data_IF_125128594934
#
_entry.id   IF_125128594934
#
_cell.length_a   1.000
_cell.length_b   1.000
_cell.length_c   1.000
_cell.angle_alpha   90.00
_cell.angle_beta   90.00
_cell.angle_gamma   90.00
#
_symmetry.space_group_name_H-M   'P 1'
#
loop_
_entity.id
_entity.type
_entity.pdbx_description
1 polymer ?
#
# COMPACT_ATOMS: atom_id res chain seq x y z
N UNK A 1 9.93 -16.85 -17.09
CA UNK A 1 9.50 -16.82 -16.21
C UNK A 1 8.03 -17.02 -16.04
N UNK A 2 6.95 -17.64 -15.04
CA UNK A 2 5.66 -17.43 -15.51
C UNK A 2 5.07 -16.24 -15.02
N UNK A 3 3.72 -16.23 -15.04
CA UNK A 3 3.37 -14.78 -14.90
C UNK A 3 3.25 -14.56 -13.11
N UNK A 4 2.92 -15.74 -12.19
CA UNK A 4 2.85 -15.51 -10.91
C UNK A 4 4.20 -14.84 -10.52
N UNK A 5 5.06 -15.48 -11.17
CA UNK A 5 6.66 -15.53 -10.92
C UNK A 5 7.08 -13.99 -11.16
N UNK A 6 6.34 -13.52 -11.92
CA UNK A 6 6.71 -11.82 -12.14
C UNK A 6 5.70 -10.80 -11.38
N UNK A 7 4.52 -11.84 -11.06
CA UNK A 7 3.67 -10.76 -10.63
C UNK A 7 4.48 -10.82 -9.10
N UNK A 8 4.71 -11.99 -8.21
CA UNK A 8 5.22 -11.78 -6.89
C UNK A 8 6.64 -10.93 -6.92
N UNK A 9 7.19 -11.04 -8.23
CA UNK A 9 8.56 -10.24 -8.56
C UNK A 9 8.58 -8.89 -8.19
N UNK A 10 7.37 -8.29 -8.79
CA UNK A 10 6.97 -7.38 -8.68
C UNK A 10 6.31 -6.79 -7.37
N UNK A 11 5.99 -7.59 -6.78
CA UNK A 11 5.28 -7.17 -5.12
C UNK A 11 6.70 -7.20 -4.72
N UNK A 12 7.75 -7.77 -4.31
CA UNK A 12 9.13 -7.90 -3.79
C UNK A 12 9.83 -6.43 -3.60
N UNK A 13 9.74 -6.30 -5.26
CA UNK A 13 10.17 -4.61 -5.19
C UNK A 13 9.52 -3.31 -5.17
N UNK A 14 8.09 -3.57 -4.67
CA UNK A 14 7.72 -2.40 -4.36
C UNK A 14 7.64 -2.47 -2.77
N UNK A 15 7.72 -3.72 -2.25
CA UNK A 15 7.94 -3.35 -0.98
C UNK A 15 9.41 -3.43 -0.26
N UNK A 16 10.48 -3.14 -1.54
CA UNK A 16 11.61 -3.15 -0.96
C UNK A 16 12.41 -1.63 -1.12
N UNK A 17 11.22 -0.89 -0.45
CA UNK A 17 11.27 0.46 -0.73
C UNK A 17 10.83 0.82 1.02
N UNK A 18 11.49 1.97 1.98
CA UNK A 18 11.19 2.13 3.03
C UNK A 18 9.90 2.75 3.18
N UNK A 19 9.65 3.74 2.05
CA UNK A 19 8.50 4.65 2.08
C UNK A 19 7.27 3.93 1.79
N UNK A 20 7.37 2.79 0.52
CA UNK A 20 6.58 2.22 0.34
C UNK A 20 5.74 1.00 1.35
N UNK A 21 6.63 0.49 2.27
CA UNK A 21 6.39 -0.88 2.96
C UNK A 21 6.08 0.30 4.35
N UNK A 22 6.49 1.06 4.40
CA UNK A 22 5.73 2.11 5.54
C UNK A 22 4.19 2.36 5.70
N UNK A 23 3.87 2.84 4.37
CA UNK A 23 2.37 2.85 3.53
C UNK A 23 1.38 1.70 3.83
N UNK A 24 1.72 0.67 3.28
CA UNK A 24 1.35 -0.58 3.70
C UNK A 24 0.87 -0.94 4.67
N UNK A 25 2.06 -0.93 6.04
CA UNK A 25 2.19 -1.04 7.42
C UNK A 25 1.33 0.01 7.86
N UNK A 26 0.90 1.31 7.64
CA UNK A 26 0.36 1.94 7.84
C UNK A 26 -1.52 1.95 7.44
N UNK A 27 -1.63 1.01 6.33
CA UNK A 27 -3.03 1.14 5.48
C UNK A 27 -3.45 -0.30 6.21
N UNK A 28 -2.54 -1.15 6.50
CA UNK A 28 -2.61 -1.99 7.73
C UNK A 28 -2.90 -1.93 8.95
N UNK A 29 -2.63 -0.86 9.81
CA UNK A 29 -3.67 -0.28 10.99
C UNK A 29 -5.17 0.07 10.46
N UNK A 30 -5.14 0.71 9.96
CA UNK A 30 -6.21 1.81 9.23
C UNK A 30 -6.38 1.75 7.81
N UNK A 31 -7.99 1.85 7.81
CA UNK A 31 -8.39 2.54 6.03
C UNK A 31 -7.40 4.05 6.25
N UNK A 32 -6.43 4.42 5.45
CA UNK A 32 -6.35 6.20 5.17
C UNK A 32 -6.64 6.35 4.04
N UNK A 33 -6.63 7.79 3.89
CA UNK A 33 -6.53 8.51 2.51
C UNK A 33 -5.01 9.50 2.29
N UNK A 34 -5.25 10.03 0.92
CA UNK A 34 -3.92 9.99 0.84
C UNK A 34 -3.65 11.57 1.83
N UNK A 35 -4.62 12.43 2.13
CA UNK A 35 -4.02 13.63 2.84
C UNK A 35 -3.83 13.08 4.10
N UNK A 36 -4.36 12.06 4.91
CA UNK A 36 -3.80 11.71 6.27
C UNK A 36 -2.18 10.65 6.04
N UNK A 37 -2.02 10.16 4.95
CA UNK A 37 -0.84 9.52 4.83
C UNK A 37 0.35 10.58 4.24
N UNK A 38 -0.19 11.82 3.88
CA UNK A 38 0.76 12.88 3.95
C UNK A 38 1.23 13.55 4.42
N UNK A 39 0.43 13.71 5.38
CA UNK A 39 0.33 14.22 6.92
C UNK A 39 1.32 13.35 7.82
N UNK A 40 0.99 12.23 7.77
CA UNK A 40 1.74 11.41 8.65
C UNK A 40 2.91 11.33 8.19
N UNK A 41 3.09 10.87 6.87
CA UNK A 41 4.61 10.64 6.41
C UNK A 41 5.54 11.97 6.75
N UNK A 42 5.15 13.15 6.17
CA UNK A 42 5.69 14.62 5.99
C UNK A 42 6.13 14.40 4.48
N UNK A 43 6.06 13.62 3.46
CA UNK A 43 5.88 13.34 2.32
C UNK A 43 5.07 14.29 1.28
N UNK A 44 5.29 14.54 0.13
CA UNK A 44 4.47 15.57 -0.31
C UNK A 44 3.53 14.56 -1.32
N UNK A 45 2.15 15.19 -1.43
CA UNK A 45 1.16 14.53 -1.97
C UNK A 45 1.62 14.00 -3.45
N UNK A 46 2.06 14.38 -4.20
CA UNK A 46 1.97 13.68 -5.69
C UNK A 46 3.17 12.83 -5.28
N UNK A 47 4.14 12.78 -4.61
CA UNK A 47 4.91 11.90 -3.88
C UNK A 47 4.32 10.43 -3.06
N UNK A 48 3.48 10.42 -2.23
CA UNK A 48 2.59 9.82 -1.70
C UNK A 48 1.41 9.06 -2.82
N UNK A 49 0.99 9.70 -4.32
CA UNK A 49 0.45 9.50 -4.50
C UNK A 49 1.10 8.62 -5.82
N UNK A 50 1.78 8.86 -6.09
CA UNK A 50 2.82 7.96 -6.87
C UNK A 50 3.10 6.39 -6.09
N UNK A 51 3.59 6.44 -5.03
CA UNK A 51 3.72 5.17 -4.24
C UNK A 51 2.44 4.38 -4.26
N UNK A 52 1.53 5.11 -3.83
CA UNK A 52 0.23 4.63 -3.58
C UNK A 52 -0.42 3.86 -4.99
N UNK A 53 -0.28 4.85 -6.16
CA UNK A 53 -0.05 3.77 -7.25
C UNK A 53 0.63 2.64 -7.59
N UNK A 54 1.32 2.89 -7.66
CA UNK A 54 2.33 1.28 -7.73
C UNK A 54 2.11 0.49 -6.98
N UNK A 55 1.54 0.62 -5.49
CA UNK A 55 1.51 -0.33 -4.93
C UNK A 55 0.34 -1.03 -5.06
N UNK A 56 -1.09 -0.13 -5.90
CA UNK A 56 -2.17 -0.84 -5.67
C UNK A 56 -2.09 -1.36 -7.35
N UNK A 57 -1.33 -1.17 -7.65
CA UNK A 57 -0.33 -1.80 -9.09
C UNK A 57 -0.32 -3.23 -9.33
N UNK A 58 0.30 -3.69 -7.90
CA UNK A 58 1.31 -4.77 -7.27
C UNK A 58 -0.01 -5.63 -6.29
N UNK A 59 -1.21 -5.17 -6.23
CA UNK A 59 -2.59 -5.59 -5.41
C UNK A 59 -1.43 -5.87 -4.26
N UNK A 60 -0.84 -4.94 -3.03
CA UNK A 60 -0.26 -4.61 -2.12
C UNK A 60 -1.27 -3.86 -1.48
N UNK A 61 -2.09 -2.51 -2.27
CA UNK A 61 -3.02 -2.01 -1.27
C UNK A 61 -4.16 -1.87 -2.00
N UNK A 62 -5.44 -1.67 -1.68
CA UNK A 62 -6.54 -1.35 -2.91
C UNK A 62 -7.50 0.23 -2.55
N UNK A 63 -7.61 0.82 -3.22
CA UNK A 63 -8.66 1.74 -3.47
C UNK A 63 -9.86 1.76 -3.59
N UNK A 64 -10.34 2.36 -2.58
CA UNK A 64 -11.76 2.32 -2.45
C UNK A 64 -12.23 3.36 -1.96
N UNK A 65 -13.43 4.02 -2.69
CA UNK A 65 -14.64 5.19 -2.24
C UNK A 65 -15.86 4.96 -1.14
N UNK A 66 -15.71 6.05 -0.29
CA UNK A 66 -16.78 5.97 0.72
C UNK A 66 -17.56 7.28 0.53
N UNK A 67 -18.11 7.74 -0.16
CA UNK A 67 -18.70 9.23 -0.59
C UNK A 67 -17.57 10.06 -1.07
N UNK A 68 -17.65 10.63 -0.62
CA UNK A 68 -16.86 11.96 -1.43
C UNK A 68 -15.54 11.43 -1.63
N UNK A 69 -14.99 10.26 -0.22
CA UNK A 69 -13.52 10.08 0.21
C UNK A 69 -13.36 9.32 -0.07
N UNK A 70 -11.98 9.07 -0.88
CA UNK A 70 -11.11 7.62 -1.01
C UNK A 70 -10.16 7.84 -0.04
N UNK A 71 -10.05 6.12 -0.06
CA UNK A 71 -9.14 5.38 1.01
C UNK A 71 -8.41 4.41 0.56
N UNK A 72 -7.46 4.33 1.23
CA UNK A 72 -6.20 2.77 1.09
C UNK A 72 -6.54 2.14 2.06
N UNK A 73 -6.31 0.63 2.02
CA UNK A 73 -6.09 -0.50 2.43
C UNK A 73 -5.61 -1.79 2.00
N UNK A 74 -5.19 -2.43 2.93
CA UNK A 74 -4.59 -3.72 2.73
C UNK A 74 -5.24 -4.74 2.51
N UNK A 75 -5.83 -5.29 1.38
CA UNK A 75 -6.75 -6.16 0.97
C UNK A 75 -6.64 -7.35 1.60
N UNK A 76 -7.73 -8.27 2.13
CA UNK A 76 -7.89 -8.99 3.01
C UNK A 76 -6.90 -10.03 2.87
N UNK A 77 -7.16 -10.68 1.65
CA UNK A 77 -6.33 -12.02 1.41
C UNK A 77 -5.07 -11.81 0.22
N UNK A 78 -4.91 -10.73 0.45
CA UNK A 78 -3.73 -10.21 -0.68
C UNK A 78 -2.14 -10.37 0.11
N UNK A 79 -1.21 -10.14 -0.49
CA UNK A 79 0.00 -10.03 0.10
C UNK A 79 0.76 -9.10 1.16
N UNK A 80 -0.07 -8.02 0.93
CA UNK A 80 0.11 -6.97 2.09
C UNK A 80 -0.65 -7.25 2.95
N UNK A 81 -1.01 -8.71 2.98
CA UNK A 81 -2.12 -8.82 4.50
C UNK A 81 -0.62 -9.57 5.42
N UNK A 82 0.36 -9.98 5.14
CA UNK A 82 1.37 -10.79 5.47
C UNK A 82 2.22 -9.85 6.37
N UNK A 83 2.66 -8.52 5.40
CA UNK A 83 3.36 -7.67 5.86
C UNK A 83 2.48 -6.93 6.99
N UNK A 84 1.80 -6.44 7.17
CA UNK A 84 0.64 -6.26 8.39
C UNK A 84 0.52 -7.14 9.33
N UNK A 85 0.71 -8.32 9.33
CA UNK A 85 0.80 -9.79 10.05
C UNK A 85 2.23 -9.50 10.86
N UNK A 86 2.84 -9.30 9.96
CA UNK A 86 4.35 -9.24 10.83
C UNK A 86 4.67 -7.96 11.67
N UNK A 87 4.25 -6.93 11.05
CA UNK A 87 4.58 -5.72 11.78
C UNK A 87 3.55 -5.24 12.50
N UNK A 88 2.31 -5.40 12.93
CA UNK A 88 1.28 -5.28 13.80
C UNK A 88 0.81 -6.54 14.83
N UNK A 89 1.14 -8.12 14.32
CA UNK A 89 0.96 -9.15 15.01
C UNK A 89 1.77 -9.73 15.44
#
# INVERSE_FOLDING_TARGET
MNPSTDKLLGQFKALADPVRLRLVALCGVAECSVSELTHVTGLSQPRVSQHLKQLCAEDLLERFRDGHFVFYRVPANGPGSLVRRRLLG
#
